data_IF_724547540744
#
_entry.id   IF_724547540744
#
_cell.length_a   1.000
_cell.length_b   1.000
_cell.length_c   1.000
_cell.angle_alpha   90.00
_cell.angle_beta   90.00
_cell.angle_gamma   90.00
#
_symmetry.space_group_name_H-M   'P 1'
#
loop_
_entity.id
_entity.type
_entity.pdbx_description
1 polymer ?
#
# COMPACT_ATOMS: atom_id res chain seq x y z
N UNK A 1 68.94 3.63 -68.71
CA UNK A 1 68.08 3.45 -69.96
C UNK A 1 66.15 3.71 -69.58
N UNK A 2 66.01 4.30 -70.54
CA UNK A 2 64.79 4.69 -71.31
C UNK A 2 64.06 5.70 -70.16
N UNK A 3 63.03 6.99 -70.36
CA UNK A 3 62.70 7.71 -70.40
C UNK A 3 60.90 7.51 -70.41
N UNK A 4 59.99 8.25 -69.54
CA UNK A 4 58.58 8.65 -70.39
C UNK A 4 57.81 9.39 -69.13
N UNK A 5 57.60 10.70 -68.79
CA UNK A 5 56.58 11.39 -69.22
C UNK A 5 54.93 10.58 -68.51
N UNK A 6 54.34 11.48 -68.08
CA UNK A 6 53.73 12.56 -68.26
C UNK A 6 53.12 13.38 -66.82
N UNK A 7 53.10 14.94 -66.60
CA UNK A 7 52.05 15.32 -66.47
C UNK A 7 50.85 15.59 -65.47
N UNK A 8 51.24 16.55 -64.45
CA UNK A 8 50.12 17.34 -63.78
C UNK A 8 48.92 16.64 -63.58
N UNK A 9 48.45 16.62 -62.16
CA UNK A 9 47.11 18.33 -61.51
C UNK A 9 47.32 18.32 -59.91
N UNK A 10 47.51 19.84 -59.46
CA UNK A 10 47.23 20.26 -58.38
C UNK A 10 45.84 18.68 -57.28
N UNK A 11 45.95 19.16 -56.35
CA UNK A 11 45.46 19.92 -55.14
C UNK A 11 45.84 19.51 -53.81
N UNK A 12 46.06 21.06 -52.89
CA UNK A 12 46.44 21.34 -51.74
C UNK A 12 44.74 20.72 -50.76
N UNK A 13 44.40 19.61 -49.86
CA UNK A 13 43.74 20.16 -49.04
C UNK A 13 44.59 19.90 -47.56
N UNK A 14 44.58 20.47 -46.69
CA UNK A 14 45.48 19.93 -45.07
C UNK A 14 44.30 19.93 -44.61
N UNK A 15 44.02 18.52 -44.34
CA UNK A 15 42.64 17.97 -43.28
C UNK A 15 43.60 18.16 -41.99
N UNK A 16 43.19 19.38 -41.34
CA UNK A 16 43.38 19.59 -39.57
C UNK A 16 41.81 18.69 -39.49
N UNK A 17 42.32 17.52 -38.85
CA UNK A 17 41.72 16.93 -38.17
C UNK A 17 41.30 17.50 -36.15
N UNK A 18 40.28 18.16 -36.40
CA UNK A 18 39.90 18.55 -35.12
C UNK A 18 39.04 17.73 -34.31
N UNK A 19 39.26 16.87 -33.68
CA UNK A 19 39.20 15.85 -32.65
C UNK A 19 37.53 16.01 -31.49
N UNK A 20 36.66 16.35 -31.72
CA UNK A 20 35.43 16.70 -31.22
C UNK A 20 35.58 15.10 -30.12
N UNK A 21 35.93 15.82 -28.99
CA UNK A 21 35.76 14.54 -28.31
C UNK A 21 34.29 14.60 -27.51
N UNK A 22 33.08 13.98 -28.30
CA UNK A 22 31.65 13.76 -27.89
C UNK A 22 32.12 12.82 -26.99
N UNK A 23 31.95 13.83 -25.23
CA UNK A 23 32.08 13.04 -24.17
C UNK A 23 30.37 12.40 -23.99
N UNK A 24 29.99 11.49 -23.99
CA UNK A 24 29.09 11.01 -23.90
C UNK A 24 28.54 10.46 -22.70
N UNK A 25 28.27 11.80 -21.72
CA UNK A 25 27.67 11.63 -20.44
C UNK A 25 25.88 10.82 -20.35
N UNK A 26 26.81 9.47 -19.94
CA UNK A 26 25.73 8.20 -19.33
C UNK A 26 25.49 8.77 -17.90
N UNK A 27 24.15 9.36 -18.21
CA UNK A 27 23.17 9.93 -17.50
C UNK A 27 22.53 8.42 -16.95
N UNK A 28 22.78 7.75 -15.30
CA UNK A 28 22.66 7.12 -15.15
C UNK A 28 21.03 7.72 -14.15
N UNK A 29 20.26 6.98 -15.20
CA UNK A 29 18.51 7.35 -14.85
C UNK A 29 18.93 6.36 -12.78
N UNK A 30 18.59 7.46 -12.09
CA UNK A 30 18.50 7.03 -10.60
C UNK A 30 17.25 5.80 -11.05
N UNK A 31 17.44 4.74 -10.85
CA UNK A 31 16.47 3.43 -10.40
C UNK A 31 15.80 3.76 -9.52
N UNK A 32 14.28 4.20 -9.64
CA UNK A 32 13.39 4.19 -8.85
C UNK A 32 13.81 3.50 -7.53
N UNK A 33 13.94 3.45 -6.66
CA UNK A 33 14.00 3.35 -5.37
C UNK A 33 12.50 2.33 -4.74
N UNK A 34 12.60 1.23 -5.36
CA UNK A 34 12.09 0.29 -4.99
C UNK A 34 10.76 0.56 -3.66
N UNK A 35 9.97 1.07 -3.75
CA UNK A 35 8.68 1.38 -2.70
C UNK A 35 8.69 0.57 -1.57
N UNK A 36 8.47 0.77 -0.80
CA UNK A 36 9.02 -0.06 0.34
C UNK A 36 7.60 -0.57 0.71
N UNK A 37 7.78 -2.10 0.71
CA UNK A 37 6.91 -2.64 1.10
C UNK A 37 5.44 -2.76 1.99
N UNK A 38 4.34 -2.40 2.02
CA UNK A 38 2.97 -1.95 2.76
C UNK A 38 3.20 -2.83 4.02
N UNK A 39 3.55 -2.34 5.06
CA UNK A 39 3.42 -3.44 6.07
C UNK A 39 1.63 -3.53 6.54
N UNK A 40 1.44 -4.84 6.91
CA UNK A 40 0.07 -5.17 6.58
C UNK A 40 0.24 -6.29 8.06
N UNK A 41 -0.65 -5.82 9.22
CA UNK A 41 -0.43 -6.59 10.31
C UNK A 41 -1.94 -7.33 10.24
N UNK A 42 -2.35 -8.63 9.70
CA UNK A 42 -3.58 -9.72 10.69
C UNK A 42 -3.73 -9.38 12.07
N UNK A 43 -4.64 -8.96 12.65
CA UNK A 43 -4.84 -8.56 13.98
C UNK A 43 -6.30 -9.51 14.19
N UNK A 44 -6.34 -10.78 14.86
CA UNK A 44 -7.44 -11.17 15.43
C UNK A 44 -7.38 -12.32 16.13
N UNK A 45 -8.82 -13.36 16.29
CA UNK A 45 -8.49 -14.37 16.89
C UNK A 45 -8.20 -15.72 16.15
N UNK A 46 -8.61 -16.87 16.62
CA UNK A 46 -8.07 -18.32 15.71
C UNK A 46 -8.71 -18.12 14.41
N UNK A 47 -9.64 -17.44 14.02
CA UNK A 47 -9.84 -16.98 12.91
C UNK A 47 -8.65 -16.69 12.17
N UNK A 48 -8.05 -15.56 12.41
CA UNK A 48 -6.99 -15.14 11.86
C UNK A 48 -5.62 -15.80 12.15
N UNK A 49 -5.84 -16.39 12.92
CA UNK A 49 -4.45 -16.92 13.58
C UNK A 49 -4.24 -18.89 12.48
N UNK A 50 -5.69 -18.88 11.94
CA UNK A 50 -5.70 -20.15 11.47
C UNK A 50 -6.58 -21.56 11.42
N UNK A 51 -7.27 -21.54 12.45
CA UNK A 51 -7.78 -22.69 12.75
C UNK A 51 -8.58 -23.44 12.27
N UNK A 52 -8.64 -24.67 11.99
CA UNK A 52 -9.47 -25.21 10.35
C UNK A 52 -9.07 -25.60 9.36
N UNK A 53 -7.89 -24.45 9.13
CA UNK A 53 -7.06 -24.55 8.01
C UNK A 53 -5.67 -25.80 8.83
N UNK A 54 -5.26 -26.91 7.83
CA UNK A 54 -4.37 -27.94 8.70
C UNK A 54 -2.86 -27.46 8.86
N UNK A 55 -2.66 -26.57 8.28
CA UNK A 55 -1.33 -26.02 8.25
C UNK A 55 -1.21 -24.13 8.85
N UNK A 56 -2.81 -23.45 9.37
CA UNK A 56 -3.23 -22.37 10.38
C UNK A 56 -2.86 -21.32 8.96
N UNK A 57 -2.95 -21.42 7.81
CA UNK A 57 -2.45 -20.40 6.98
C UNK A 57 -3.73 -19.55 7.11
N UNK A 58 -4.85 -19.88 7.48
CA UNK A 58 -6.13 -18.50 7.61
C UNK A 58 -5.99 -18.44 5.73
N UNK A 59 -7.05 -17.09 6.08
CA UNK A 59 -7.46 -16.40 4.16
C UNK A 59 -5.64 -15.79 4.29
N UNK A 60 -4.82 -15.44 4.89
CA UNK A 60 -3.31 -15.13 4.54
C UNK A 60 -2.76 -15.69 3.40
N UNK A 61 -3.14 -17.03 3.96
CA UNK A 61 -2.11 -18.04 2.69
C UNK A 61 -2.67 -16.74 0.97
N UNK A 62 -4.24 -17.36 0.86
CA UNK A 62 -4.72 -16.33 -0.81
C UNK A 62 -4.94 -15.11 -0.50
N UNK A 63 -5.04 -14.41 0.47
CA UNK A 63 -4.67 -13.26 -0.01
C UNK A 63 -3.46 -12.24 0.10
N UNK A 64 -2.56 -13.19 0.55
CA UNK A 64 -1.04 -12.55 -0.13
C UNK A 64 -1.05 -13.53 -1.31
N UNK A 65 -1.23 -13.94 -2.34
CA UNK A 65 -1.01 -14.24 -3.44
C UNK A 65 -2.23 -13.25 -3.87
N UNK A 66 -3.44 -12.89 -3.86
CA UNK A 66 -3.64 -11.98 -4.29
C UNK A 66 -2.81 -10.52 -4.79
N UNK A 67 -2.44 -10.08 -3.27
CA UNK A 67 -2.39 -8.81 -3.44
C UNK A 67 -0.47 -8.69 -4.36
N UNK A 68 -0.05 -10.05 -4.56
CA UNK A 68 1.01 -9.95 -4.55
C UNK A 68 1.08 -10.08 -6.28
N UNK A 69 -0.38 -11.01 -7.01
CA UNK A 69 -0.59 -10.76 -8.39
C UNK A 69 -1.43 -9.39 -8.71
N UNK A 70 -1.86 -8.88 -7.43
CA UNK A 70 -2.24 -7.31 -8.19
C UNK A 70 -0.79 -6.46 -8.51
N UNK A 71 0.38 -6.62 -8.27
CA UNK A 71 1.87 -6.07 -8.14
C UNK A 71 2.06 -5.23 -6.91
N UNK A 72 1.49 -5.40 -5.99
CA UNK A 72 1.99 -4.96 -4.52
C UNK A 72 2.87 -5.79 -3.77
N UNK A 73 3.77 -5.10 -3.27
CA UNK A 73 4.60 -5.12 -2.49
C UNK A 73 4.21 -5.32 -0.89
N UNK A 74 4.16 -6.32 -0.39
CA UNK A 74 3.48 -6.54 1.54
C UNK A 74 4.50 -6.81 1.96
N UNK A 75 4.57 -6.95 2.97
CA UNK A 75 4.92 -7.23 4.63
C UNK A 75 4.18 -7.51 5.35
N UNK A 76 3.50 -8.71 5.54
CA UNK A 76 2.72 -9.01 6.70
C UNK A 76 3.40 -9.14 8.10
N UNK A 77 3.22 -8.56 9.11
CA UNK A 77 4.13 -7.93 10.59
C UNK A 77 3.42 -8.51 11.72
N UNK A 78 3.91 -8.99 12.70
CA UNK A 78 3.28 -9.64 13.91
C UNK A 78 4.18 -10.65 14.89
N UNK A 79 3.88 -11.27 15.85
CA UNK A 79 4.65 -12.00 16.93
C UNK A 79 4.65 -13.19 16.52
N UNK A 80 3.75 -13.82 15.52
CA UNK A 80 3.24 -14.98 15.29
C UNK A 80 3.56 -15.49 13.84
N UNK A 81 3.87 -16.52 13.53
CA UNK A 81 4.42 -17.00 12.18
C UNK A 81 4.12 -18.14 11.78
N UNK A 82 2.39 -18.55 12.18
CA UNK A 82 1.68 -19.84 11.63
C UNK A 82 1.14 -19.13 9.98
N UNK A 83 1.51 -20.64 9.56
CA UNK A 83 1.09 -21.01 8.02
C UNK A 83 1.72 -21.75 7.23
N UNK A 84 1.64 -22.43 6.27
CA UNK A 84 1.64 -23.69 4.74
C UNK A 84 3.29 -23.10 4.79
N UNK A 85 4.05 -24.02 4.28
CA UNK A 85 5.18 -23.67 3.28
C UNK A 85 4.48 -22.48 2.00
N UNK A 86 3.53 -22.89 1.40
CA UNK A 86 3.64 -22.08 0.40
C UNK A 86 3.13 -20.73 0.77
N UNK A 87 2.83 -20.24 2.09
CA UNK A 87 3.02 -18.63 2.57
C UNK A 87 4.18 -18.13 2.72
N UNK A 88 4.31 -17.30 1.69
CA UNK A 88 6.22 -17.31 2.12
C UNK A 88 6.54 -16.11 3.17
N UNK A 89 5.20 -15.47 3.68
CA UNK A 89 5.27 -14.50 4.96
C UNK A 89 3.87 -15.15 6.02
N UNK A 90 4.57 -15.50 7.02
CA UNK A 90 3.41 -15.98 7.78
C UNK A 90 3.48 -15.29 9.22
N UNK A 91 3.89 -14.12 9.21
CA UNK A 91 3.69 -13.36 10.45
C UNK A 91 1.95 -12.66 10.54
N UNK A 92 2.02 -12.73 11.45
CA UNK A 92 0.49 -12.13 12.28
C UNK A 92 0.34 -11.79 13.46
N UNK A 93 -0.72 -11.43 14.21
CA UNK A 93 -1.15 -11.45 15.21
C UNK A 93 -2.60 -12.07 15.57
N UNK A 94 -2.60 -13.21 14.91
CA UNK A 94 -3.95 -14.17 15.78
C UNK A 94 -3.42 -14.92 16.27
N UNK A 95 -4.49 -14.90 17.79
CA UNK A 95 -4.43 -15.40 18.72
C UNK A 95 -5.38 -16.45 19.13
N UNK A 96 -5.42 -17.78 18.77
CA UNK A 96 -7.07 -18.25 18.83
C UNK A 96 -7.55 -18.52 20.78
N UNK A 97 -8.78 -18.04 20.64
CA UNK A 97 -9.38 -17.88 21.74
C UNK A 97 -9.53 -16.36 22.58
N UNK A 98 -8.43 -15.74 21.95
CA UNK A 98 -8.61 -14.43 22.35
C UNK A 98 -9.98 -13.43 22.06
N UNK A 99 -10.06 -12.85 23.10
CA UNK A 99 -11.27 -11.57 23.16
C UNK A 99 -10.31 -10.12 22.73
N UNK A 100 -11.40 -9.18 22.79
CA UNK A 100 -11.64 -7.87 22.22
C UNK A 100 -10.52 -6.64 23.43
N UNK A 101 -10.49 -7.03 25.07
CA UNK A 101 -10.01 -6.82 25.72
C UNK A 101 -8.55 -7.24 26.02
N UNK A 102 -8.14 -8.52 25.42
CA UNK A 102 -7.11 -9.53 25.49
C UNK A 102 -6.16 -8.91 24.46
N UNK A 103 -6.86 -8.02 23.26
CA UNK A 103 -5.80 -7.66 22.07
C UNK A 103 -6.13 -6.41 22.51
N UNK A 104 -7.04 -5.92 22.95
CA UNK A 104 -6.80 -4.09 23.32
C UNK A 104 -5.68 -4.64 24.24
N UNK A 105 -5.12 -5.25 25.39
CA UNK A 105 -4.38 -5.19 26.26
C UNK A 105 -2.58 -5.44 25.81
N UNK A 106 -2.33 -5.37 24.63
CA UNK A 106 -1.54 -6.16 23.69
C UNK A 106 -0.81 -5.03 22.56
N UNK A 107 -2.28 -4.74 22.27
CA UNK A 107 -2.16 -4.83 20.58
C UNK A 107 -1.28 -2.90 20.60
N UNK A 108 -1.05 -2.10 21.88
CA UNK A 108 -0.14 -0.77 21.38
C UNK A 108 1.60 -1.60 21.49
N UNK A 109 1.44 -2.55 22.11
CA UNK A 109 2.94 -2.84 21.59
C UNK A 109 3.52 -3.48 20.83
N UNK A 110 2.29 -4.14 20.07
CA UNK A 110 2.51 -4.72 18.80
C UNK A 110 2.81 -3.53 17.48
N UNK A 111 1.88 -2.05 17.59
CA UNK A 111 2.26 -1.33 16.89
C UNK A 111 2.93 -0.81 16.92
N UNK A 112 3.55 -0.53 18.08
CA UNK A 112 5.21 -0.20 18.05
C UNK A 112 6.36 -1.14 17.78
N UNK A 113 6.47 -2.48 17.94
CA UNK A 113 6.97 -2.99 17.63
C UNK A 113 7.32 -2.96 16.50
N UNK A 114 6.18 -3.45 15.39
CA UNK A 114 5.91 -3.97 14.28
C UNK A 114 6.04 -3.02 13.10
N UNK A 115 5.74 -1.92 13.85
CA UNK A 115 4.99 -0.49 12.88
C UNK A 115 4.00 -0.50 11.88
N UNK A 116 3.15 -1.47 11.67
CA UNK A 116 2.35 -1.48 10.63
C UNK A 116 1.78 -0.33 9.69
N UNK A 117 1.64 -0.08 8.55
CA UNK A 117 1.10 1.03 7.39
C UNK A 117 -0.42 0.51 7.82
N UNK A 118 -0.59 -0.67 8.06
CA UNK A 118 -2.43 -1.60 7.69
C UNK A 118 -2.71 -2.53 8.68
N UNK A 119 -3.62 -1.86 9.57
CA UNK A 119 -4.51 -3.05 10.43
C UNK A 119 -5.78 -3.86 9.76
N UNK A 120 -5.66 -5.27 9.54
CA UNK A 120 -6.68 -5.92 9.17
C UNK A 120 -6.88 -6.85 10.67
N UNK A 121 -8.28 -5.97 11.35
CA UNK A 121 -8.99 -6.04 12.26
C UNK A 121 -10.16 -7.28 12.24
N UNK A 122 -9.82 -8.63 13.04
CA UNK A 122 -11.20 -9.55 12.50
C UNK A 122 -11.34 -10.41 14.04
N UNK A 123 -12.10 -9.50 14.45
CA UNK A 123 -12.05 -10.03 16.63
C UNK A 123 -13.57 -9.73 17.03
N UNK A 124 -13.93 -10.36 18.13
CA UNK A 124 -15.12 -9.80 18.92
C UNK A 124 -16.24 -11.18 19.00
N UNK A 125 -15.61 -12.30 18.32
CA UNK A 125 -16.33 -13.53 18.08
C UNK A 125 -16.12 -14.33 19.64
N UNK A 126 -15.07 -14.16 20.50
CA UNK A 126 -14.85 -14.97 21.76
C UNK A 126 -15.37 -14.33 22.64
N UNK A 127 -15.44 -12.86 22.74
CA UNK A 127 -16.26 -12.30 23.46
C UNK A 127 -17.91 -12.94 23.79
N UNK A 128 -18.48 -12.90 22.39
CA UNK A 128 -19.57 -13.97 22.37
C UNK A 128 -19.27 -15.13 22.77
N UNK A 129 -18.91 -16.09 21.92
CA UNK A 129 -18.60 -17.63 22.32
C UNK A 129 -18.29 -17.91 23.88
N UNK A 130 -17.88 -17.56 23.90
CA UNK A 130 -16.35 -17.47 25.41
C UNK A 130 -16.98 -16.38 26.54
N UNK A 131 -17.10 -15.30 26.19
CA UNK A 131 -16.94 -13.94 27.28
C UNK A 131 -18.77 -13.61 27.83
N UNK A 132 -19.55 -14.28 27.01
CA UNK A 132 -21.12 -14.10 27.49
C UNK A 132 -21.75 -13.11 26.87
N UNK A 133 -21.34 -11.94 26.03
CA UNK A 133 -21.98 -11.32 25.14
C UNK A 133 -21.51 -10.56 24.39
N UNK A 134 -22.12 -10.17 23.82
CA UNK A 134 -21.35 -9.01 22.31
C UNK A 134 -21.02 -7.92 22.97
N UNK A 135 -19.86 -7.67 22.38
CA UNK A 135 -19.25 -6.53 22.69
C UNK A 135 -18.68 -5.14 22.24
N UNK A 136 -19.53 -4.40 21.27
CA UNK A 136 -19.94 -3.22 20.71
C UNK A 136 -18.86 -2.34 21.13
N UNK A 137 -19.44 -1.90 22.28
CA UNK A 137 -18.19 -0.76 23.24
C UNK A 137 -16.66 -0.87 22.80
N UNK A 138 -16.45 -2.17 23.39
CA UNK A 138 -15.13 -2.60 23.34
C UNK A 138 -14.42 -2.66 22.02
N UNK A 139 -15.06 -3.43 20.92
CA UNK A 139 -14.58 -2.77 19.86
C UNK A 139 -14.74 -1.30 19.16
N UNK A 140 -15.48 -0.51 19.88
CA UNK A 140 -15.27 0.63 19.25
C UNK A 140 -14.33 1.77 20.01
N UNK A 141 -13.74 1.12 21.36
CA UNK A 141 -12.60 1.51 21.98
C UNK A 141 -11.45 0.97 21.58
N UNK A 142 -11.46 -0.14 21.10
CA UNK A 142 -10.22 -0.86 20.68
C UNK A 142 -9.87 -0.10 18.74
N UNK A 143 -10.64 0.45 18.33
CA UNK A 143 -10.68 1.44 17.30
C UNK A 143 -10.06 2.45 17.56
N UNK A 144 -11.12 3.41 18.77
CA UNK A 144 -9.93 4.46 18.92
C UNK A 144 -8.71 4.30 19.27
N UNK A 145 -8.47 3.12 20.49
CA UNK A 145 -7.15 2.85 20.74
C UNK A 145 -6.20 2.92 19.82
N UNK A 146 -6.33 2.17 18.87
CA UNK A 146 -5.37 1.95 17.48
C UNK A 146 -5.27 2.95 16.19
N UNK A 147 -6.85 4.05 16.03
CA UNK A 147 -5.89 4.93 15.25
C UNK A 147 -5.94 6.51 16.31
N UNK A 148 -5.69 6.62 17.98
CA UNK A 148 -5.38 7.73 18.12
C UNK A 148 -3.74 6.78 18.49
N UNK A 149 -3.24 5.98 18.58
CA UNK A 149 -1.61 5.71 18.96
C UNK A 149 -1.28 5.97 17.81
N UNK A 150 -1.70 5.47 16.09
CA UNK A 150 -1.25 5.50 15.31
C UNK A 150 -2.11 6.34 14.19
N UNK A 151 -2.07 7.33 13.91
CA UNK A 151 -2.99 8.42 13.01
C UNK A 151 -3.38 8.27 12.13
N UNK A 152 -2.19 8.01 11.25
CA UNK A 152 -1.77 7.68 9.86
C UNK A 152 -2.04 5.87 9.57
N UNK A 153 -2.52 5.37 10.35
CA UNK A 153 -2.94 3.85 9.84
C UNK A 153 -3.74 3.43 9.46
N UNK A 154 -3.74 2.99 8.14
CA UNK A 154 -5.64 2.19 7.66
C UNK A 154 -5.74 0.97 8.57
N UNK A 155 -6.83 1.40 9.01
CA UNK A 155 -7.89 0.14 9.57
C UNK A 155 -8.48 -0.59 9.31
N UNK A 156 -8.91 -1.57 9.35
CA UNK A 156 -9.99 -2.35 8.18
C UNK A 156 -10.73 -3.53 9.39
N UNK A 157 -11.78 -3.31 9.49
CA UNK A 157 -12.52 -4.03 10.64
C UNK A 157 -13.56 -4.74 9.65
N UNK A 158 -13.54 -5.77 10.15
CA UNK A 158 -14.00 -7.27 9.32
C UNK A 158 -15.86 -7.41 10.87
N UNK A 159 -16.50 -8.08 9.96
CA UNK A 159 -18.01 -8.95 10.35
C UNK A 159 -16.94 -10.23 10.30
N UNK A 160 -17.85 -11.20 10.79
CA UNK A 160 -18.07 -12.79 11.08
C UNK A 160 -18.52 -13.53 10.12
N UNK A 161 -18.16 -14.65 9.33
CA UNK A 161 -18.73 -15.53 8.47
C UNK A 161 -20.26 -15.86 9.23
N UNK A 162 -20.96 -16.20 8.39
CA UNK A 162 -22.19 -16.13 9.13
C UNK A 162 -22.70 -17.19 10.21
N UNK A 163 -21.45 -17.73 10.64
CA UNK A 163 -21.36 -19.13 11.43
C UNK A 163 -20.74 -19.11 12.47
N UNK A 164 -21.26 -19.79 13.55
CA UNK A 164 -22.56 -19.85 14.19
C UNK A 164 -23.70 -18.36 14.15
N UNK A 165 -24.45 -18.81 14.25
CA UNK A 165 -25.77 -18.00 13.92
C UNK A 165 -25.97 -16.90 15.41
N UNK A 166 -25.14 -16.74 16.35
CA UNK A 166 -25.19 -16.61 17.70
C UNK A 166 -23.94 -15.01 17.25
N UNK A 167 -23.30 -15.15 16.11
CA UNK A 167 -22.32 -13.87 15.60
C UNK A 167 -23.32 -12.77 15.04
N UNK A 168 -24.44 -13.07 14.54
CA UNK A 168 -25.22 -12.82 13.85
C UNK A 168 -25.37 -11.34 14.05
N UNK A 169 -25.78 -10.88 15.64
CA UNK A 169 -26.16 -9.59 15.68
C UNK A 169 -25.25 -9.19 15.98
N UNK A 170 -24.16 -9.62 16.33
CA UNK A 170 -22.28 -8.36 16.63
C UNK A 170 -22.28 -7.78 15.36
N UNK A 171 -22.67 -8.85 14.55
CA UNK A 171 -22.36 -8.50 12.81
C UNK A 171 -22.74 -7.15 12.07
N UNK A 172 -24.67 -7.36 12.65
CA UNK A 172 -25.16 -6.11 12.65
C UNK A 172 -24.64 -5.01 13.22
N UNK A 173 -23.92 -4.90 14.29
CA UNK A 173 -23.63 -3.68 14.93
C UNK A 173 -22.54 -2.82 14.36
N UNK A 174 -21.59 -4.05 13.97
CA UNK A 174 -19.90 -3.63 13.56
C UNK A 174 -19.90 -2.33 12.26
N UNK A 175 -20.63 -2.30 11.30
CA UNK A 175 -20.96 -1.45 10.27
C UNK A 175 -21.17 0.25 10.56
N UNK A 176 -21.92 0.43 11.91
CA UNK A 176 -22.34 1.54 12.34
C UNK A 176 -21.29 1.80 13.34
N UNK A 177 -20.81 0.80 14.17
CA UNK A 177 -19.43 1.46 15.13
C UNK A 177 -18.30 2.30 13.36
N UNK A 178 -17.86 1.33 12.54
CA UNK A 178 -17.10 2.08 11.71
C UNK A 178 -17.75 2.87 10.98
N UNK A 179 -18.59 2.88 10.30
CA UNK A 179 -19.27 4.31 9.85
C UNK A 179 -19.05 5.60 10.94
N UNK A 180 -19.82 5.04 12.38
CA UNK A 180 -19.11 6.37 13.13
C UNK A 180 -17.32 6.82 13.09
N UNK A 181 -16.99 5.89 13.71
CA UNK A 181 -15.32 6.59 12.83
C UNK A 181 -14.94 6.96 12.14
N UNK A 182 -15.48 6.84 11.06
CA UNK A 182 -15.38 7.33 9.52
C UNK A 182 -15.75 8.24 9.54
N UNK A 183 -17.04 8.72 9.81
CA UNK A 183 -17.25 10.06 9.91
C UNK A 183 -16.91 11.09 10.92
N UNK A 184 -16.48 10.49 11.49
CA UNK A 184 -14.79 11.80 12.36
C UNK A 184 -13.80 11.58 12.06
N UNK A 185 -13.71 11.13 10.62
CA UNK A 185 -12.20 11.55 9.87
C UNK A 185 -11.07 10.24 9.97
N UNK A 186 -11.66 9.35 10.99
CA UNK A 186 -10.70 8.31 11.07
C UNK A 186 -10.59 7.36 10.13
N UNK A 187 -9.35 7.55 9.48
CA UNK A 187 -9.01 6.23 8.21
C UNK A 187 -9.44 4.63 8.71
N UNK A 188 -10.42 4.39 8.98
CA UNK A 188 -11.35 3.18 9.23
C UNK A 188 -12.23 2.40 8.04
N UNK A 189 -12.34 1.26 7.93
CA UNK A 189 -12.89 0.90 6.49
C UNK A 189 -13.72 -0.45 7.37
N UNK A 190 -14.64 -0.56 6.64
CA UNK A 190 -15.61 -1.82 6.70
C UNK A 190 -15.54 -2.58 5.74
N UNK A 191 -15.31 -3.99 6.53
CA UNK A 191 -14.62 -5.58 5.44
C UNK A 191 -16.36 -6.17 5.90
N UNK A 192 -17.22 -6.67 4.86
CA UNK A 192 -18.28 -7.57 5.18
C UNK A 192 -17.59 -8.76 4.65
N UNK A 193 -17.21 -9.26 5.73
CA UNK A 193 -16.76 -10.90 5.17
C UNK A 193 -18.43 -11.96 5.87
N UNK A 194 -19.18 -11.14 6.14
CA UNK A 194 -20.45 -11.52 5.76
C UNK A 194 -21.04 -11.91 4.86
N UNK A 195 -20.91 -11.61 4.06
CA UNK A 195 -21.47 -11.18 2.04
C UNK A 195 -20.86 -12.37 1.71
N UNK A 196 -19.66 -13.18 1.96
CA UNK A 196 -19.47 -14.52 1.71
C UNK A 196 -20.72 -15.90 1.27
N UNK A 197 -20.57 -16.17 0.20
CA UNK A 197 -21.51 -17.34 -0.13
C UNK A 197 -21.16 -18.78 0.87
N UNK A 198 -21.72 -18.59 1.88
CA UNK A 198 -21.16 -19.66 2.72
C UNK A 198 -21.73 -21.38 2.91
N UNK A 199 -21.32 -22.35 2.53
CA UNK A 199 -22.16 -23.17 2.64
C UNK A 199 -21.49 -24.20 3.53
N UNK A 200 -21.89 -24.97 4.49
CA UNK A 200 -21.52 -25.30 5.77
C UNK A 200 -20.99 -26.49 5.65
N UNK A 201 -21.75 -26.97 4.82
CA UNK A 201 -20.89 -28.41 3.97
C UNK A 201 -19.61 -28.66 3.55
N UNK A 202 -19.12 -27.45 2.71
CA UNK A 202 -18.01 -27.06 2.61
C UNK A 202 -17.13 -26.06 2.90
N UNK A 203 -17.43 -25.40 3.44
CA UNK A 203 -16.54 -24.23 3.99
C UNK A 203 -16.10 -24.52 5.61
N UNK A 204 -16.60 -24.96 6.01
CA UNK A 204 -16.15 -25.39 7.80
C UNK A 204 -15.67 -26.74 7.71
N UNK A 205 -14.38 -26.82 8.77
CA UNK A 205 -13.78 -27.65 8.94
C UNK A 205 -13.94 -28.74 9.57
N UNK A 206 -13.56 -30.25 9.88
CA UNK A 206 -13.94 -31.04 10.86
C UNK A 206 -14.07 -30.84 12.14
N UNK A 207 -13.94 -29.58 12.86
CA UNK A 207 -14.21 -29.08 14.23
C UNK A 207 -15.89 -28.42 14.15
N UNK A 208 -16.72 -28.18 12.92
CA UNK A 208 -17.38 -27.68 12.97
C UNK A 208 -18.21 -26.07 13.42
N UNK A 209 -16.74 -25.69 13.11
CA UNK A 209 -16.49 -24.17 14.17
C UNK A 209 -16.12 -23.17 12.94
N UNK A 210 -14.54 -23.60 13.09
CA UNK A 210 -13.72 -22.47 11.63
C UNK A 210 -14.04 -23.06 10.50
N UNK A 211 -13.21 -22.56 9.50
CA UNK A 211 -13.38 -22.35 8.38
C UNK A 211 -12.05 -23.25 7.76
N UNK A 212 -12.54 -24.54 6.94
CA UNK A 212 -11.50 -24.98 5.85
C UNK A 212 -10.73 -24.39 5.15
N UNK A 213 -9.78 -24.32 4.59
CA UNK A 213 -9.11 -23.84 3.55
C UNK A 213 -9.99 -23.35 2.12
N UNK A 214 -10.90 -23.96 1.75
CA UNK A 214 -11.70 -23.62 1.09
C UNK A 214 -12.75 -22.00 1.51
N UNK A 215 -13.24 -21.99 2.50
CA UNK A 215 -13.95 -21.15 3.16
C UNK A 215 -13.62 -20.18 3.84
N UNK A 216 -12.13 -20.59 4.00
CA UNK A 216 -10.39 -19.13 3.99
C UNK A 216 -10.44 -18.69 2.71
N UNK A 217 -10.38 -19.55 1.75
CA UNK A 217 -10.27 -18.83 -0.02
C UNK A 217 -10.93 -17.55 -0.09
N UNK A 218 -12.14 -18.20 -0.13
CA UNK A 218 -13.32 -17.23 -0.23
C UNK A 218 -13.48 -16.15 0.80
N UNK A 219 -13.29 -16.03 1.82
CA UNK A 219 -12.66 -14.86 3.12
C UNK A 219 -11.18 -14.08 2.11
N UNK A 220 -10.41 -14.59 2.04
CA UNK A 220 -9.29 -14.48 1.21
C UNK A 220 -10.06 -13.29 0.10
N UNK A 221 -10.97 -13.72 -0.80
CA UNK A 221 -11.67 -12.62 -1.91
C UNK A 221 -11.95 -11.65 -1.05
N UNK A 222 -12.69 -11.48 -0.09
CA UNK A 222 -13.73 -10.15 0.27
C UNK A 222 -12.45 -9.16 0.84
N UNK A 223 -11.67 -9.57 1.72
CA UNK A 223 -10.47 -9.22 2.20
C UNK A 223 -9.61 -8.18 0.74
N UNK A 224 -9.19 -8.84 0.02
CA UNK A 224 -8.90 -8.72 -1.11
C UNK A 224 -9.53 -7.23 -1.77
N UNK A 225 -10.70 -7.73 -2.51
CA UNK A 225 -11.78 -6.63 -2.79
C UNK A 225 -11.86 -5.43 -2.07
N UNK A 226 -12.39 -5.54 -0.85
CA UNK A 226 -12.20 -4.57 0.44
C UNK A 226 -11.15 -3.83 0.38
N UNK A 227 -10.21 -4.18 -0.26
CA UNK A 227 -8.37 -3.05 0.50
C UNK A 227 -7.92 -2.76 -0.69
N UNK A 228 -8.11 -3.68 -1.49
CA UNK A 228 -7.09 -3.21 -2.64
C UNK A 228 -6.90 -1.85 -3.13
N UNK A 229 -7.99 -1.49 -3.32
CA UNK A 229 -7.88 -0.02 -3.81
C UNK A 229 -7.44 0.94 -3.13
N UNK A 230 -7.26 0.87 -1.39
CA UNK A 230 -6.88 1.88 -0.97
C UNK A 230 -5.17 1.32 -0.62
N UNK A 231 -4.84 0.10 -0.54
CA UNK A 231 -3.58 -0.45 -0.62
C UNK A 231 -2.79 0.30 -2.20
N UNK A 232 -3.70 0.18 -3.38
CA UNK A 232 -2.95 0.36 -4.61
C UNK A 232 -2.83 1.99 -4.36
N UNK A 233 -3.11 3.07 -3.78
CA UNK A 233 -3.34 4.33 -3.74
C UNK A 233 -1.97 4.75 -2.30
N UNK A 234 -2.14 3.55 -1.68
CA UNK A 234 -0.21 3.76 -1.08
C UNK A 234 1.13 3.12 -1.39
N UNK A 235 0.78 2.13 -2.86
CA UNK A 235 1.67 2.00 -3.29
C UNK A 235 2.10 2.96 -4.43
N UNK A 236 1.26 3.77 -4.99
CA UNK A 236 1.72 4.67 -6.10
C UNK A 236 2.61 5.71 -5.14
N UNK A 237 3.27 6.00 -6.53
CA UNK A 237 4.00 7.18 -6.09
C UNK A 237 2.87 8.61 -6.38
N UNK A 238 2.82 9.37 -4.66
CA UNK A 238 2.25 10.58 -5.03
C UNK A 238 2.76 11.40 -6.23
N UNK A 239 1.47 11.78 -6.52
CA UNK A 239 1.81 12.43 -8.26
C UNK A 239 1.77 14.21 -7.49
N UNK A 240 2.78 14.39 -7.28
CA UNK A 240 2.86 15.70 -6.63
C UNK A 240 3.16 16.52 -7.73
N UNK A 241 2.14 17.20 -8.68
CA UNK A 241 2.25 18.28 -9.68
C UNK A 241 3.17 19.50 -9.00
N UNK A 242 4.23 19.48 -9.98
CA UNK A 242 5.31 20.80 -9.50
C UNK A 242 6.75 20.14 -8.32
N UNK A 243 6.50 19.11 -8.39
CA UNK A 243 8.10 18.15 -7.51
C UNK A 243 8.26 17.72 -8.86
N UNK A 244 9.34 18.73 -9.28
CA UNK A 244 10.17 18.48 -10.49
C UNK A 244 11.21 17.98 -10.14
N UNK A 245 12.33 17.49 -9.05
CA UNK A 245 13.39 16.62 -9.11
C UNK A 245 13.39 15.33 -7.93
N UNK A 246 11.71 14.78 -7.96
CA UNK A 246 11.02 14.13 -7.65
C UNK A 246 11.43 13.33 -5.83
N UNK A 247 11.77 14.90 -5.30
CA UNK A 247 12.76 14.73 -3.50
C UNK A 247 10.94 14.28 -2.95
N UNK A 248 9.73 14.60 -3.35
CA UNK A 248 8.54 14.73 -2.47
C UNK A 248 8.49 15.87 -1.88
N UNK A 249 8.97 16.76 -2.22
CA UNK A 249 8.56 18.30 -1.79
C UNK A 249 8.46 18.99 -3.50
N UNK A 250 7.64 20.36 -2.53
CA UNK A 250 7.74 21.44 -3.68
C UNK A 250 8.38 22.44 -2.81
N UNK A 251 9.38 22.94 -3.30
CA UNK A 251 9.95 23.64 -2.98
C UNK A 251 10.66 24.66 -4.04
N UNK A 252 11.28 26.20 -3.73
CA UNK A 252 12.06 26.54 -4.35
C UNK A 252 13.45 26.51 -5.58
N UNK A 253 13.56 24.98 -5.17
CA UNK A 253 14.17 23.95 -6.52
C UNK A 253 13.74 24.02 -7.52
N UNK A 254 12.37 23.28 -7.26
CA UNK A 254 11.37 22.94 -8.52
C UNK A 254 11.09 24.22 -8.99
N UNK A 255 10.92 24.96 -8.57
CA UNK A 255 10.55 26.18 -9.20
C UNK A 255 11.95 27.05 -9.97
N UNK A 256 12.70 26.57 -9.80
CA UNK A 256 14.27 27.18 -10.39
C UNK A 256 13.93 26.04 -11.31
N UNK A 257 13.90 24.86 -11.17
CA UNK A 257 13.49 23.42 -12.67
C UNK A 257 12.90 23.89 -13.19
N UNK A 258 11.47 24.62 -13.67
CA UNK A 258 10.52 25.07 -13.91
C UNK A 258 11.35 25.95 -14.66
N UNK A 259 11.61 27.01 -14.07
CA UNK A 259 12.31 28.49 -14.86
C UNK A 259 13.18 28.00 -15.99
N UNK A 260 13.93 26.75 -15.44
CA UNK A 260 14.60 26.57 -16.79
C UNK A 260 14.34 25.66 -17.54
N UNK A 261 13.30 25.61 -17.39
CA UNK A 261 12.55 24.59 -18.33
C UNK A 261 12.23 25.51 -19.32
N UNK A 262 11.03 26.35 -18.98
CA UNK A 262 10.80 27.49 -19.38
C UNK A 262 11.50 28.15 -20.47
N UNK A 263 12.45 28.59 -20.07
CA UNK A 263 13.62 29.16 -20.38
C UNK A 263 14.51 28.12 -21.80
N UNK A 264 14.46 26.88 -22.16
CA UNK A 264 15.03 26.28 -22.72
C UNK A 264 15.93 25.52 -22.60
N UNK A 265 16.79 26.18 -21.29
CA UNK A 265 17.79 25.60 -20.24
C UNK A 265 18.07 24.44 -19.87
N UNK A 266 16.99 23.65 -20.07
CA UNK A 266 16.85 22.33 -20.11
C UNK A 266 15.54 21.60 -20.63
N UNK A 267 15.69 20.73 -21.26
CA UNK A 267 14.59 19.83 -21.70
C UNK A 267 14.05 18.65 -20.90
N UNK A 268 14.03 18.48 -20.21
CA UNK A 268 13.68 17.02 -19.08
C UNK A 268 13.99 17.63 -17.66
N UNK A 269 13.35 16.93 -16.71
CA UNK A 269 13.08 16.64 -15.40
C UNK A 269 13.83 15.36 -15.14
N UNK A 270 13.98 15.17 -13.87
CA UNK A 270 14.32 13.38 -13.36
C UNK A 270 12.95 13.06 -12.88
N UNK A 271 11.93 13.67 -13.20
CA UNK A 271 10.18 12.98 -13.16
C UNK A 271 9.61 13.41 -14.83
N UNK A 272 8.75 12.22 -14.92
CA UNK A 272 7.87 12.97 -16.67
C UNK A 272 7.18 14.14 -16.29
N UNK A 273 7.64 15.41 -17.45
CA UNK A 273 7.44 16.92 -17.99
C UNK A 273 6.27 17.16 -17.88
N UNK A 274 4.98 16.15 -17.63
CA UNK A 274 3.44 16.51 -17.35
C UNK A 274 3.59 16.95 -15.91
N UNK A 275 4.31 16.50 -14.90
CA UNK A 275 4.63 16.84 -13.68
C UNK A 275 4.87 18.33 -13.23
N UNK A 276 5.42 19.05 -14.19
CA UNK A 276 5.36 20.38 -14.40
C UNK A 276 4.28 20.68 -15.07
N UNK A 277 2.88 20.45 -15.40
CA UNK A 277 1.55 20.67 -15.87
C UNK A 277 0.91 20.93 -14.52
N UNK A 278 1.00 22.10 -13.96
CA UNK A 278 0.13 22.52 -12.19
C UNK A 278 -0.85 22.83 -12.21
N UNK A 279 -1.25 23.41 -13.33
CA UNK A 279 -3.15 23.96 -13.29
C UNK A 279 -3.51 22.72 -14.06
N UNK A 280 -2.83 21.26 -14.81
CA UNK A 280 -3.68 20.58 -15.35
C UNK A 280 -4.45 20.45 -16.66
N UNK A 281 -3.98 22.02 -17.29
CA UNK A 281 -4.23 22.31 -18.90
C UNK A 281 -3.99 21.46 -19.98
N UNK A 282 -2.54 20.89 -19.75
CA UNK A 282 -2.14 20.02 -20.78
C UNK A 282 -0.98 20.89 -21.36
N UNK A 283 -0.51 21.99 -20.83
CA UNK A 283 0.21 22.63 -21.89
C UNK A 283 1.41 23.29 -20.55
N UNK A 284 2.48 22.61 -20.75
CA UNK A 284 3.63 23.35 -19.50
C UNK A 284 4.41 25.04 -20.17
N UNK A 285 3.81 25.81 -19.11
CA UNK A 285 3.70 27.27 -19.62
C UNK A 285 3.93 28.14 -18.49
N UNK A 286 3.95 29.66 -18.42
CA UNK A 286 4.35 30.64 -17.57
C UNK A 286 2.89 30.50 -16.51
N UNK A 287 1.89 30.05 -16.75
CA UNK A 287 0.83 30.00 -15.54
C UNK A 287 1.35 28.15 -14.98
N UNK A 288 1.62 27.78 -15.29
CA UNK A 288 2.09 26.80 -13.90
C UNK A 288 3.14 27.46 -13.06
N UNK A 289 4.11 28.18 -13.83
CA UNK A 289 5.47 29.07 -13.12
C UNK A 289 4.58 29.63 -11.84
N UNK A 290 3.52 30.79 -12.17
CA UNK A 290 2.72 31.30 -11.58
C UNK A 290 2.13 31.02 -10.30
N UNK A 291 1.85 30.06 -10.75
CA UNK A 291 0.86 28.89 -9.70
C UNK A 291 1.96 27.85 -8.83
N UNK A 292 2.85 27.55 -9.23
CA UNK A 292 3.90 27.03 -7.99
C UNK A 292 4.72 28.05 -7.44
N UNK A 293 4.95 29.27 -8.18
CA UNK A 293 5.27 29.98 -7.14
C UNK A 293 4.18 30.74 -6.31
N UNK A 294 2.98 30.71 -6.31
CA UNK A 294 2.06 31.14 -5.54
C UNK A 294 1.68 30.21 -4.31
N UNK A 295 1.66 29.09 -4.50
CA UNK A 295 1.73 27.74 -3.67
C UNK A 295 2.91 28.12 -2.72
N UNK A 296 3.74 28.31 -2.54
CA UNK A 296 5.37 28.27 -2.05
C UNK A 296 5.31 29.55 -0.91
N UNK A 297 4.52 30.67 -1.87
CA UNK A 297 4.51 31.94 -1.05
C UNK A 297 2.82 31.85 0.17
N UNK A 298 2.17 31.17 0.52
CA UNK A 298 1.18 30.89 1.16
C UNK A 298 1.24 29.37 1.88
N UNK A 299 2.63 29.00 1.74
CA UNK A 299 3.34 27.83 3.09
C UNK A 299 4.19 28.57 4.17
N UNK A 300 4.61 29.39 3.46
CA UNK A 300 5.59 30.13 4.20
C UNK A 300 5.26 30.79 5.39
N UNK A 301 3.82 31.57 5.61
CA UNK A 301 3.07 32.06 6.53
C UNK A 301 2.47 31.60 7.66
#
# INVERSE_FOLDING_TARGET
MYKLRAKLQKMLISALVLSVVTGIFSFSVPSAAAASPIKIMPVGDSCTEGMGDPNMGSYRTDLYSHYKNAGLSIDFVGSNQRGPSTLPDRDNEGHSGWTIPQVASNINNWLNTYNPDVVLLWIGGNDILIGGGVNATGLSNLIDQITNLKPNIKLFVSDYYPWPDIVKPYNELIPGIVKQKADAGKSVYFVKLSSVDFIKSSDLSSDNLHLNTTGYSKIAKIWYDSTISVLKSMSEPETLYGDLNGDKKIDSTDLSLLKRYLLGLITEFSVPSSMADVDKNGSINSTDYAMLKKNLLQTGS
#
